data_IF_565642171016
#
_entry.id   IF_565642171016
#
_cell.length_a   1.000
_cell.length_b   1.000
_cell.length_c   1.000
_cell.angle_alpha   90.00
_cell.angle_beta   90.00
_cell.angle_gamma   90.00
#
_symmetry.space_group_name_H-M   'P 1'
#
loop_
_entity.id
_entity.type
_entity.pdbx_description
1 polymer ?
#
# COMPACT_ATOMS: atom_id res chain seq x y z
N UNK A 1 28.07 5.84 -7.24
CA UNK A 1 27.68 6.53 -8.10
C UNK A 1 26.53 7.63 -7.59
N UNK A 2 26.62 8.99 -8.06
CA UNK A 2 26.25 9.71 -6.97
C UNK A 2 24.79 9.94 -7.97
N UNK A 3 23.29 9.78 -6.92
CA UNK A 3 21.86 9.97 -8.17
C UNK A 3 21.49 11.22 -7.34
N UNK A 4 20.92 11.66 -8.50
CA UNK A 4 20.64 13.48 -8.08
C UNK A 4 18.73 13.62 -8.16
N UNK A 5 18.28 12.60 -9.30
CA UNK A 5 16.99 12.61 -9.71
C UNK A 5 16.52 11.42 -9.51
N UNK A 6 15.16 10.79 -9.40
CA UNK A 6 14.39 9.40 -9.12
C UNK A 6 13.84 9.47 -10.12
N UNK A 7 12.82 8.80 -10.53
CA UNK A 7 12.00 8.71 -11.32
C UNK A 7 11.30 9.74 -11.79
N UNK A 8 10.85 10.04 -13.46
CA UNK A 8 10.28 11.35 -13.87
C UNK A 8 11.46 12.30 -13.50
N UNK A 9 12.33 12.00 -13.45
CA UNK A 9 13.67 13.48 -13.48
C UNK A 9 13.13 13.79 -11.85
N UNK A 10 12.21 13.54 -11.11
CA UNK A 10 11.51 14.47 -9.72
C UNK A 10 12.95 14.43 -9.01
N UNK A 11 13.67 15.68 -8.25
CA UNK A 11 14.29 16.21 -7.34
C UNK A 11 13.97 15.14 -6.37
N UNK A 12 15.27 14.08 -5.78
CA UNK A 12 14.96 13.46 -4.82
C UNK A 12 14.26 14.20 -3.31
N UNK A 13 15.15 15.27 -2.82
CA UNK A 13 14.04 16.49 -2.16
C UNK A 13 12.87 16.35 -2.50
N UNK A 14 12.13 16.50 -3.76
CA UNK A 14 10.72 16.23 -3.76
C UNK A 14 10.36 15.57 -3.80
N UNK A 15 10.63 14.22 -4.10
CA UNK A 15 10.19 12.99 -3.92
C UNK A 15 10.47 12.68 -2.22
N UNK A 16 10.93 13.13 -1.62
CA UNK A 16 10.90 12.99 0.18
C UNK A 16 9.87 13.07 0.46
N UNK A 17 9.46 14.63 -0.06
CA UNK A 17 8.41 15.68 0.76
C UNK A 17 7.06 15.16 -0.14
N UNK A 18 6.99 14.33 -0.98
CA UNK A 18 5.62 13.55 -1.45
C UNK A 18 5.49 12.48 -0.83
N UNK A 19 6.77 11.97 -0.41
CA UNK A 19 6.11 10.68 0.65
C UNK A 19 5.98 10.81 2.01
N UNK A 20 6.94 11.60 2.33
CA UNK A 20 6.24 12.34 3.61
C UNK A 20 4.69 13.31 4.04
N UNK A 21 4.53 13.69 2.66
CA UNK A 21 2.81 14.34 2.26
C UNK A 21 1.63 13.62 2.72
N UNK A 22 1.73 12.41 1.61
CA UNK A 22 1.31 10.93 1.57
C UNK A 22 0.91 10.74 3.10
N UNK A 23 2.00 10.39 3.86
CA UNK A 23 2.09 9.74 5.14
C UNK A 23 0.82 10.22 5.97
N UNK A 24 1.01 12.14 5.71
CA UNK A 24 0.25 13.22 6.68
C UNK A 24 -1.54 12.92 6.29
N UNK A 25 -1.78 12.73 5.02
CA UNK A 25 -2.82 12.39 4.42
C UNK A 25 -3.54 10.79 4.84
N UNK A 26 -2.55 9.85 4.97
CA UNK A 26 -2.64 8.75 5.33
C UNK A 26 -2.78 8.80 6.86
N UNK A 27 -2.47 9.45 7.62
CA UNK A 27 -2.72 10.05 9.29
C UNK A 27 -4.75 10.02 8.80
N UNK A 28 -4.64 11.39 8.14
CA UNK A 28 -5.85 12.04 7.99
C UNK A 28 -6.99 10.92 7.36
N UNK A 29 -7.07 10.08 6.82
CA UNK A 29 -7.58 9.25 6.26
C UNK A 29 -7.74 7.80 7.03
N UNK A 30 -6.68 7.18 8.52
CA UNK A 30 -6.73 6.71 8.78
C UNK A 30 -7.83 6.66 10.00
N UNK A 31 -7.94 8.27 10.70
CA UNK A 31 -8.64 9.14 11.66
C UNK A 31 -10.09 8.73 11.06
N UNK A 32 -10.61 9.36 9.93
CA UNK A 32 -12.08 8.99 9.73
C UNK A 32 -12.04 7.38 9.47
N UNK A 33 -11.42 6.70 9.37
CA UNK A 33 -11.61 5.00 8.83
C UNK A 33 -11.36 4.57 10.62
N UNK A 34 -11.31 5.15 11.52
CA UNK A 34 -10.97 4.25 12.70
C UNK A 34 -10.06 3.22 13.25
N UNK A 35 -8.63 3.17 12.11
CA UNK A 35 -7.94 2.24 11.96
C UNK A 35 -6.34 2.70 12.91
N UNK A 36 -6.51 1.79 14.22
CA UNK A 36 -6.01 2.26 15.14
C UNK A 36 -4.17 1.67 14.78
N UNK A 37 -4.37 0.95 14.16
CA UNK A 37 -2.82 0.54 13.90
C UNK A 37 -2.39 1.54 12.53
N UNK A 38 -2.97 1.70 11.85
CA UNK A 38 -2.56 2.61 10.63
C UNK A 38 -2.19 3.91 11.18
N UNK A 39 -3.12 4.32 11.99
CA UNK A 39 -2.99 5.74 12.76
C UNK A 39 -1.82 5.81 13.37
N UNK A 40 -1.31 4.78 14.28
CA UNK A 40 -0.39 5.13 15.08
C UNK A 40 1.10 4.61 13.87
N UNK A 41 0.77 3.69 12.51
CA UNK A 41 2.32 3.88 11.85
C UNK A 41 2.54 5.31 11.24
N UNK A 42 1.04 5.89 10.40
CA UNK A 42 1.17 7.20 10.46
C UNK A 42 1.60 8.27 11.21
N UNK A 43 1.17 8.20 12.44
CA UNK A 43 2.13 8.95 13.32
C UNK A 43 3.45 9.31 13.41
N UNK A 44 3.74 7.93 13.76
CA UNK A 44 5.17 7.80 13.60
C UNK A 44 5.78 8.06 12.52
N UNK A 45 5.57 7.92 11.44
CA UNK A 45 6.73 8.61 9.94
C UNK A 45 6.10 9.89 9.73
N UNK A 46 4.73 10.26 10.01
CA UNK A 46 4.25 11.97 9.54
C UNK A 46 5.06 12.66 10.99
N UNK A 47 5.70 11.95 12.16
CA UNK A 47 5.96 12.97 13.04
C UNK A 47 7.62 13.21 12.84
N UNK A 48 8.05 11.81 12.16
CA UNK A 48 9.55 12.23 11.84
C UNK A 48 9.69 12.62 10.39
N UNK A 49 9.03 12.53 9.32
CA UNK A 49 8.74 13.45 8.56
C UNK A 49 8.76 15.46 8.57
N UNK A 50 7.41 15.50 9.65
CA UNK A 50 7.28 16.96 9.81
C UNK A 50 8.68 17.28 10.50
N UNK A 51 9.19 16.91 11.97
CA UNK A 51 10.90 16.99 12.58
C UNK A 51 12.06 17.13 11.56
N UNK A 52 12.00 16.22 10.36
CA UNK A 52 13.13 16.81 9.37
C UNK A 52 12.62 17.78 8.29
N UNK A 53 11.15 18.16 8.18
CA UNK A 53 11.56 19.31 7.34
C UNK A 53 11.50 20.49 8.22
N UNK A 54 11.03 20.40 9.08
CA UNK A 54 11.30 21.75 10.39
C UNK A 54 13.01 21.50 10.29
N UNK A 55 14.08 20.84 10.37
CA UNK A 55 15.34 20.80 10.81
C UNK A 55 16.10 19.86 10.26
N UNK A 56 16.37 19.88 8.79
CA UNK A 56 16.57 19.53 7.77
C UNK A 56 18.37 19.36 8.15
N UNK A 57 18.91 18.15 8.53
CA UNK A 57 20.01 17.73 8.28
C UNK A 57 20.08 16.13 8.80
N UNK A 58 21.41 15.47 8.45
CA UNK A 58 21.71 14.75 7.95
C UNK A 58 21.03 13.38 9.27
N UNK A 59 21.24 13.95 10.64
CA UNK A 59 20.67 13.00 11.45
C UNK A 59 18.84 12.84 11.09
N UNK A 60 18.46 13.92 11.37
CA UNK A 60 17.06 13.72 11.17
C UNK A 60 16.45 12.64 9.91
N UNK A 61 17.17 13.33 8.60
CA UNK A 61 17.03 12.01 7.34
C UNK A 61 17.03 10.96 7.80
N UNK A 62 18.45 10.62 8.36
CA UNK A 62 18.68 9.15 8.55
C UNK A 62 17.30 8.29 9.82
N UNK A 63 16.77 9.73 10.49
CA UNK A 63 15.64 8.96 11.50
C UNK A 63 14.43 9.03 10.48
N UNK A 64 13.94 9.83 9.61
CA UNK A 64 13.12 9.51 8.87
C UNK A 64 12.86 8.69 7.83
N UNK A 65 14.46 8.33 7.62
CA UNK A 65 14.36 6.65 6.48
C UNK A 65 14.34 6.27 7.45
N UNK A 66 14.75 5.28 8.40
CA UNK A 66 14.26 4.38 9.16
C UNK A 66 13.44 4.06 9.82
N UNK A 67 12.54 5.34 10.29
CA UNK A 67 11.42 5.09 10.43
C UNK A 67 10.32 4.63 9.61
N UNK A 68 10.72 5.03 8.66
CA UNK A 68 9.68 4.72 6.73
C UNK A 68 10.07 3.14 6.52
N UNK A 69 11.47 2.73 6.63
CA UNK A 69 11.83 1.65 6.36
C UNK A 69 11.23 0.22 8.08
N UNK A 70 11.01 0.65 8.97
CA UNK A 70 10.47 -0.38 9.95
C UNK A 70 8.83 0.24 9.64
N UNK A 71 8.09 1.10 9.41
CA UNK A 71 7.12 1.37 8.55
C UNK A 71 6.97 0.00 7.47
N UNK A 72 7.71 0.22 6.17
CA UNK A 72 7.32 -0.65 5.23
C UNK A 72 7.46 -2.16 5.64
N UNK A 73 8.15 -2.55 6.52
CA UNK A 73 8.36 -4.05 7.22
C UNK A 73 7.24 -4.65 8.11
N UNK A 74 7.24 -3.54 9.06
CA UNK A 74 5.67 -3.90 9.42
C UNK A 74 4.27 -3.92 8.43
N UNK A 75 4.58 -3.30 7.80
CA UNK A 75 2.89 -3.76 6.62
C UNK A 75 3.54 -4.46 5.94
N UNK A 76 4.40 -5.11 5.10
CA UNK A 76 4.69 -5.93 4.42
C UNK A 76 4.57 -7.05 5.09
N UNK A 77 4.98 -7.23 6.20
CA UNK A 77 4.94 -8.31 7.27
C UNK A 77 3.52 -8.70 7.59
N UNK A 78 2.59 -7.15 8.02
CA UNK A 78 1.37 -7.48 8.01
C UNK A 78 0.26 -8.02 6.65
N UNK A 79 0.81 -7.53 5.65
CA UNK A 79 0.21 -8.39 4.72
C UNK A 79 0.42 -9.20 4.20
N UNK A 80 1.34 -10.06 4.12
CA UNK A 80 1.68 -11.16 3.84
C UNK A 80 1.10 -12.24 4.87
N UNK A 81 1.09 -11.91 6.29
CA UNK A 81 0.08 -12.91 7.00
C UNK A 81 -1.42 -12.86 6.66
N UNK A 82 -2.04 -11.45 6.16
CA UNK A 82 -3.37 -10.86 5.46
C UNK A 82 -3.38 -12.08 4.33
N UNK A 83 -2.59 -12.18 3.42
CA UNK A 83 -2.61 -12.83 1.90
C UNK A 83 -2.57 -14.27 2.42
N UNK A 84 -1.43 -15.13 2.69
CA UNK A 84 -1.12 -16.15 3.27
C UNK A 84 -1.90 -17.02 4.17
N UNK A 85 -2.14 -16.53 5.57
CA UNK A 85 -3.07 -17.15 6.62
C UNK A 85 -4.62 -16.13 6.49
N UNK A 86 -5.07 -15.76 5.73
CA UNK A 86 -6.17 -15.03 5.87
C UNK A 86 -7.42 -16.15 5.23
N UNK A 87 -8.46 -16.72 5.88
CA UNK A 87 -9.37 -17.60 5.76
C UNK A 87 -10.44 -16.55 4.88
N UNK A 88 -10.43 -15.20 5.46
CA UNK A 88 -11.34 -14.04 4.59
C UNK A 88 -11.78 -14.05 3.76
N UNK A 89 -10.98 -14.20 2.44
CA UNK A 89 -11.04 -14.77 1.37
C UNK A 89 -11.83 -15.81 1.03
N UNK A 90 -12.37 -16.78 1.41
CA UNK A 90 -13.22 -17.62 1.16
C UNK A 90 -14.55 -16.97 1.86
N UNK A 91 -14.34 -16.65 3.11
CA UNK A 91 -15.57 -15.83 3.30
C UNK A 91 -16.16 -14.83 2.23
N UNK A 92 -15.22 -14.13 1.85
CA UNK A 92 -15.95 -13.02 0.72
C UNK A 92 -16.43 -13.42 -0.61
N UNK A 93 -15.46 -14.60 -1.19
CA UNK A 93 -16.15 -15.48 -2.35
C UNK A 93 -17.31 -16.45 -2.23
N UNK A 94 -17.45 -16.80 -0.80
CA UNK A 94 -18.76 -17.67 -0.59
C UNK A 94 -20.17 -16.46 -0.13
N UNK A 95 -19.68 -15.66 0.11
CA UNK A 95 -20.76 -14.33 0.05
C UNK A 95 -21.32 -13.66 -1.13
N UNK A 96 -20.19 -13.56 -2.27
CA UNK A 96 -20.64 -13.08 -3.44
C UNK A 96 -21.22 -14.44 -3.86
N UNK A 97 -20.65 -15.28 -4.26
CA UNK A 97 -21.54 -16.22 -4.84
C UNK A 97 -22.73 -16.72 -4.50
N UNK A 98 -22.87 -16.92 -3.12
CA UNK A 98 -24.28 -16.62 -2.45
C UNK A 98 -25.50 -15.98 -2.67
N UNK A 99 -24.89 -14.54 -2.66
CA UNK A 99 -25.44 -13.60 -3.22
C UNK A 99 -26.05 -13.41 -4.41
N UNK A 100 -25.20 -14.12 -5.61
CA UNK A 100 -25.23 -14.47 -7.51
C UNK A 100 -26.49 -15.33 -7.29
N UNK A 101 -26.14 -16.61 -6.27
CA UNK A 101 -27.33 -17.48 -6.06
C UNK A 101 -28.47 -17.37 -5.95
N UNK A 102 -28.55 -16.14 -4.86
CA UNK A 102 -29.84 -15.58 -4.22
C UNK A 102 -30.50 -14.24 -5.07
N UNK A 103 -29.67 -14.11 -6.04
CA UNK A 103 -30.22 -13.08 -6.91
C UNK A 103 -30.90 -14.56 -7.96
N UNK A 104 -30.51 -15.03 -8.62
CA UNK A 104 -30.96 -16.01 -9.60
C UNK A 104 -31.99 -17.06 -9.14
N UNK A 105 -31.92 -17.14 -8.02
CA UNK A 105 -33.27 -18.18 -7.02
C UNK A 105 -34.62 -16.86 -7.34
N UNK A 106 -34.22 -15.43 -6.82
CA UNK A 106 -35.78 -14.49 -7.36
C UNK A 106 -36.12 -14.44 -8.53
N UNK A 107 -34.80 -14.30 -9.40
CA UNK A 107 -35.16 -14.08 -11.07
C UNK A 107 -36.21 -15.20 -11.57
N UNK A 108 -36.61 -16.35 -10.97
CA UNK A 108 -37.02 -17.29 -11.43
C UNK A 108 -38.57 -17.37 -12.03
N UNK A 109 -39.26 -16.44 -12.00
CA UNK A 109 -40.00 -15.77 -13.12
C UNK A 109 -40.11 -15.86 -14.14
N UNK A 110 -39.10 -16.61 -15.30
CA UNK A 110 -39.36 -16.78 -16.09
C UNK A 110 -37.81 -16.31 -17.11
N UNK A 111 -36.83 -16.28 -15.94
CA UNK A 111 -35.35 -15.45 -16.67
C UNK A 111 -34.46 -17.02 -16.67
N UNK A 112 -33.10 -16.99 -17.61
CA UNK A 112 -31.89 -17.69 -17.89
C UNK A 112 -31.49 -17.45 -16.53
N UNK A 113 -31.54 -19.15 -15.83
CA UNK A 113 -30.44 -19.31 -14.28
C UNK A 113 -28.92 -19.06 -14.55
N UNK A 114 -28.42 -19.78 -13.91
CA UNK A 114 -26.83 -19.97 -14.02
C UNK A 114 -26.51 -19.54 -15.97
N UNK A 115 -27.01 -20.13 -16.62
CA UNK A 115 -26.93 -19.86 -18.24
C UNK A 115 -27.05 -18.04 -18.32
N UNK A 116 -27.17 -17.22 -17.65
CA UNK A 116 -26.90 -15.91 -17.67
C UNK A 116 -25.87 -15.36 -17.17
N UNK A 117 -24.68 -16.33 -16.59
CA UNK A 117 -23.82 -16.16 -15.70
C UNK A 117 -22.63 -16.88 -16.95
N UNK A 118 -21.55 -16.18 -16.04
CA UNK A 118 -19.75 -16.59 -17.12
C UNK A 118 -20.00 -18.44 -16.00
N UNK A 119 -20.71 -19.05 -15.05
CA UNK A 119 -20.82 -19.58 -13.75
C UNK A 119 -21.41 -20.78 -14.56
N UNK A 120 -20.82 -21.97 -14.87
CA UNK A 120 -21.77 -23.21 -15.01
C UNK A 120 -22.37 -23.49 -13.78
N UNK A 121 -22.01 -22.88 -12.03
CA UNK A 121 -22.65 -23.22 -11.18
C UNK A 121 -21.95 -22.61 -9.81
N UNK A 122 -22.80 -22.78 -8.95
CA UNK A 122 -21.83 -21.97 -8.00
C UNK A 122 -20.53 -22.55 -6.83
N UNK A 123 -20.36 -23.33 -7.52
CA UNK A 123 -18.77 -24.59 -7.08
C UNK A 123 -18.23 -23.72 -8.45
N UNK A 124 -17.95 -23.74 -9.44
CA UNK A 124 -18.06 -22.87 -10.99
C UNK A 124 -17.21 -21.33 -10.20
N UNK A 125 -18.43 -21.04 -9.78
CA UNK A 125 -18.50 -19.74 -9.20
C UNK A 125 -16.75 -19.08 -8.21
N UNK A 126 -17.38 -20.09 -6.87
CA UNK A 126 -16.19 -20.28 -6.11
C UNK A 126 -14.73 -20.66 -6.38
N UNK A 127 -15.03 -21.82 -7.21
CA UNK A 127 -13.09 -21.95 -7.90
C UNK A 127 -12.54 -20.51 -9.13
N UNK A 128 -13.31 -20.15 -9.61
CA UNK A 128 -13.15 -18.83 -10.95
C UNK A 128 -13.12 -17.75 -9.67
N UNK A 129 -13.70 -17.44 -9.02
CA UNK A 129 -13.84 -16.02 -8.08
C UNK A 129 -12.45 -16.12 -7.23
N UNK A 130 -12.25 -17.13 -6.27
CA UNK A 130 -11.44 -17.13 -5.35
C UNK A 130 -10.39 -17.73 -6.24
N UNK A 131 -10.16 -17.71 -7.50
CA UNK A 131 -8.94 -17.90 -8.22
C UNK A 131 -8.61 -16.56 -8.70
N UNK A 132 -9.28 -15.74 -9.63
CA UNK A 132 -9.17 -14.37 -9.94
C UNK A 132 -8.70 -13.29 -8.20
N UNK A 133 -9.30 -13.46 -7.30
CA UNK A 133 -9.47 -12.69 -5.96
C UNK A 133 -7.68 -13.42 -5.32
N UNK A 134 -7.06 -14.31 -5.33
CA UNK A 134 -5.86 -14.62 -5.05
C UNK A 134 -4.35 -14.44 -5.94
N UNK A 135 -5.30 -14.16 -7.39
CA UNK A 135 -4.12 -13.46 -8.38
C UNK A 135 -4.09 -12.20 -8.42
N UNK A 136 -4.82 -11.50 -7.85
CA UNK A 136 -5.05 -10.09 -7.50
C UNK A 136 -4.23 -9.23 -6.47
N UNK A 137 -4.60 -10.28 -5.41
CA UNK A 137 -4.08 -10.11 -4.51
C UNK A 137 -2.65 -10.11 -4.86
N UNK A 138 -1.94 -11.31 -5.23
CA UNK A 138 -0.63 -11.50 -5.40
C UNK A 138 -0.28 -10.40 -6.11
N UNK A 139 -0.52 -9.94 -7.42
CA UNK A 139 -0.23 -8.81 -7.92
C UNK A 139 -0.35 -7.36 -6.81
N UNK A 140 -1.42 -7.23 -6.18
CA UNK A 140 -1.47 -5.89 -5.35
C UNK A 140 -0.05 -6.11 -4.66
N UNK A 141 0.12 -7.11 -3.86
CA UNK A 141 1.25 -7.24 -2.98
C UNK A 141 2.70 -7.42 -3.75
N UNK A 142 2.72 -7.37 -4.82
CA UNK A 142 4.01 -7.26 -5.87
C UNK A 142 3.97 -5.72 -5.84
N UNK A 143 3.39 -5.14 -6.35
CA UNK A 143 3.23 -3.70 -6.88
C UNK A 143 3.82 -3.01 -5.65
N UNK A 144 2.90 -3.32 -4.34
CA UNK A 144 2.92 -2.42 -3.00
C UNK A 144 4.31 -2.89 -2.61
N UNK A 145 5.08 -3.68 -2.45
CA UNK A 145 6.53 -4.24 -2.61
C UNK A 145 7.48 -3.33 -3.25
N UNK A 146 6.93 -3.51 -4.94
CA UNK A 146 7.96 -2.85 -5.65
C UNK A 146 7.93 -0.98 -5.35
N UNK A 147 6.78 -1.01 -5.27
CA UNK A 147 6.78 0.87 -4.52
C UNK A 147 7.35 0.90 -3.39
N UNK A 148 7.14 0.23 -2.68
CA UNK A 148 7.46 0.29 -1.11
C UNK A 148 9.34 0.34 -0.87
N UNK A 149 9.69 -0.60 -1.98
CA UNK A 149 11.15 -0.65 -1.96
C UNK A 149 11.97 0.68 -2.57
N UNK A 150 10.93 1.22 -3.68
CA UNK A 150 11.39 2.66 -4.40
C UNK A 150 11.57 3.35 -3.32
N UNK A 151 10.40 3.50 -2.92
CA UNK A 151 10.21 4.88 -2.12
C UNK A 151 11.66 4.70 -0.85
N UNK A 152 11.73 3.87 -0.27
CA UNK A 152 13.11 3.38 0.76
C UNK A 152 13.94 3.41 -0.69
N UNK A 153 14.30 3.73 -1.39
CA UNK A 153 15.87 3.48 -1.82
C UNK A 153 15.39 5.05 -2.00
N UNK A 154 14.45 5.77 -2.43
CA UNK A 154 14.59 7.88 -2.64
C UNK A 154 14.89 8.28 -1.50
N UNK A 155 14.59 7.68 -0.10
CA UNK A 155 14.83 7.90 0.81
C UNK A 155 16.06 7.95 1.67
N UNK A 156 16.97 6.68 1.10
CA UNK A 156 17.80 6.52 1.45
C UNK A 156 19.03 6.86 0.50
N UNK A 157 18.21 7.47 -1.05
CA UNK A 157 19.62 8.50 -1.69
C UNK A 157 19.28 9.77 -0.92
N UNK A 158 18.01 10.76 0.02
CA UNK A 158 18.00 11.70 0.08
C UNK A 158 19.16 11.57 1.32
N UNK A 159 19.05 10.64 2.30
CA UNK A 159 19.91 10.62 3.40
C UNK A 159 21.16 11.08 3.00
N UNK A 160 21.36 9.57 2.03
CA UNK A 160 23.44 10.03 1.53
C UNK A 160 23.43 10.71 0.88
N UNK A 161 22.75 11.71 0.59
CA UNK A 161 22.64 13.18 -0.38
C UNK A 161 23.19 14.43 0.59
N UNK A 162 23.15 14.55 1.72
CA UNK A 162 22.76 15.31 2.92
C UNK A 162 23.90 16.08 2.52
N UNK A 163 25.27 15.35 2.57
CA UNK A 163 26.55 16.20 2.97
C UNK A 163 26.65 17.15 1.43
N UNK A 164 26.01 17.17 0.32
CA UNK A 164 26.06 18.11 -0.87
C UNK A 164 25.34 19.48 -0.80
N UNK A 165 26.06 20.13 -1.79
CA UNK A 165 25.23 21.85 -1.32
C UNK A 165 23.89 22.00 -1.82
N UNK A 166 23.09 22.79 -0.96
CA UNK A 166 21.87 22.77 -0.93
C UNK A 166 21.46 22.94 -2.48
N UNK A 167 21.74 23.29 -3.42
CA UNK A 167 21.80 23.45 -4.99
C UNK A 167 21.44 21.90 -5.49
N UNK A 168 22.18 21.07 -5.16
CA UNK A 168 22.11 19.75 -5.56
C UNK A 168 21.57 18.77 -4.29
N UNK A 169 20.71 19.27 -3.62
CA UNK A 169 20.15 18.06 -2.89
C UNK A 169 20.65 17.75 -1.37
N UNK A 170 21.35 18.72 -1.14
CA UNK A 170 22.28 18.66 0.24
C UNK A 170 21.75 19.02 1.35
N UNK A 171 22.52 19.40 2.43
CA UNK A 171 22.33 20.20 3.88
C UNK A 171 22.85 21.89 3.69
N UNK A 172 22.42 21.85 4.78
CA UNK A 172 22.98 23.57 4.43
C UNK A 172 24.78 24.21 4.40
#
# INVERSE_FOLDING_TARGET
MRVTRCCCCVPIKVGAYIIGSIHVIGLILGVILVSPLQISLEIFCGATFLYMAYRDNEKNRLLYFAAYAVYCFILGFIRMVFVFWDKDEKALVQQYCKTLQDQIDMAREGKPGWEATDFANVQDCRSQVGTAVARDELVSLLLTLFLQIHFCLVLWAHYTNSHMVKSKGGCQ
#
